data_IF_657634588189
#
_entry.id   IF_657634588189
#
_cell.length_a   1.000
_cell.length_b   1.000
_cell.length_c   1.000
_cell.angle_alpha   90.00
_cell.angle_beta   90.00
_cell.angle_gamma   90.00
#
_symmetry.space_group_name_H-M   'P 1'
#
loop_
_entity.id
_entity.type
_entity.pdbx_description
1 polymer ?
#
# COMPACT_ATOMS: atom_id res chain seq x y z
N UNK A 1 11.45 25.54 51.59
CA UNK A 1 10.97 24.75 50.94
C UNK A 1 10.08 24.97 49.79
N UNK A 2 10.94 24.52 48.64
CA UNK A 2 9.92 25.71 47.68
C UNK A 2 8.84 24.77 46.87
N UNK A 3 7.86 25.82 47.14
CA UNK A 3 6.46 25.05 46.57
C UNK A 3 6.64 24.80 44.56
N UNK A 4 6.41 23.87 44.24
CA UNK A 4 6.54 23.44 42.90
C UNK A 4 5.58 24.13 41.98
N UNK A 5 5.74 25.50 41.80
CA UNK A 5 4.62 25.79 40.91
C UNK A 5 4.56 25.83 39.47
N UNK A 6 3.64 24.68 38.67
CA UNK A 6 3.68 24.37 37.27
C UNK A 6 3.56 25.93 36.85
N UNK A 7 4.92 25.90 35.61
CA UNK A 7 4.82 26.78 34.42
C UNK A 7 3.81 26.68 33.61
N UNK A 8 2.41 26.04 33.38
CA UNK A 8 1.60 25.88 32.92
C UNK A 8 0.22 26.15 33.29
N UNK A 9 0.85 27.15 34.41
CA UNK A 9 -0.93 28.09 34.94
C UNK A 9 -1.53 27.09 35.65
N UNK A 10 -1.57 25.63 35.54
CA UNK A 10 -2.22 24.74 36.20
C UNK A 10 -1.89 24.14 37.75
N UNK A 11 -1.98 24.98 38.43
CA UNK A 11 -2.24 24.77 40.20
C UNK A 11 -2.38 22.87 40.09
N UNK A 12 -1.46 22.08 40.66
CA UNK A 12 -1.77 20.68 40.63
C UNK A 12 -2.83 20.95 42.09
N UNK A 13 -4.27 20.76 41.50
CA UNK A 13 -5.11 20.56 42.71
C UNK A 13 -5.33 19.27 42.90
N UNK A 14 -4.50 18.60 43.97
CA UNK A 14 -4.40 17.49 44.41
C UNK A 14 -6.06 17.37 45.12
N UNK A 15 -7.02 16.54 44.37
CA UNK A 15 -8.60 16.13 44.52
C UNK A 15 -8.19 16.56 46.68
N UNK A 16 -8.81 17.49 46.91
CA UNK A 16 -8.75 17.99 48.27
C UNK A 16 -8.81 19.49 48.32
N UNK A 17 -9.43 20.01 49.00
CA UNK A 17 -9.18 21.67 49.56
C UNK A 17 -8.00 22.42 49.19
N UNK A 18 -8.13 23.69 48.70
CA UNK A 18 -7.47 24.62 48.54
C UNK A 18 -6.46 24.63 49.31
N UNK A 19 -4.56 24.43 49.48
CA UNK A 19 -3.94 24.37 50.26
C UNK A 19 -4.20 25.93 51.10
N UNK A 20 -4.24 27.03 50.16
CA UNK A 20 -4.36 28.30 51.41
C UNK A 20 -5.20 28.59 52.16
N UNK A 21 -6.45 27.80 52.14
CA UNK A 21 -8.08 27.48 52.40
C UNK A 21 -7.58 26.67 53.98
N UNK A 22 -6.45 26.01 53.79
CA UNK A 22 -6.35 25.19 55.23
C UNK A 22 -5.22 26.01 55.77
N UNK A 23 -4.19 26.82 55.18
CA UNK A 23 -3.66 27.90 55.79
C UNK A 23 -3.97 28.94 56.26
N UNK A 24 -5.52 29.65 55.73
CA UNK A 24 -5.88 31.06 56.44
C UNK A 24 -6.60 30.48 57.53
N UNK A 25 -7.38 28.71 57.59
CA UNK A 25 -8.04 28.43 59.06
C UNK A 25 -7.03 28.25 60.14
N UNK A 26 -5.84 27.31 59.74
CA UNK A 26 -4.75 27.45 60.42
C UNK A 26 -4.33 28.40 61.36
N UNK A 27 -4.21 29.59 60.72
CA UNK A 27 -3.51 30.98 60.76
C UNK A 27 -4.38 31.39 61.69
N UNK A 28 -5.52 31.33 61.66
CA UNK A 28 -6.89 31.92 62.43
C UNK A 28 -7.08 31.19 63.74
N UNK A 29 -6.79 30.04 63.34
CA UNK A 29 -7.24 29.10 64.62
C UNK A 29 -5.79 29.28 65.61
N UNK A 30 -4.81 29.64 64.94
CA UNK A 30 -3.22 29.77 65.73
C UNK A 30 -3.48 30.93 66.31
N UNK A 31 -3.74 32.14 66.01
CA UNK A 31 -4.19 33.96 66.44
C UNK A 31 -4.83 33.42 67.53
N UNK A 32 -5.86 32.92 67.38
CA UNK A 32 -7.31 32.61 68.48
C UNK A 32 -6.64 31.98 70.01
N UNK A 33 -5.61 30.99 69.36
CA UNK A 33 -4.96 30.30 70.32
C UNK A 33 -4.21 31.27 71.07
N UNK A 34 -3.15 31.71 70.53
CA UNK A 34 -2.21 32.62 71.36
C UNK A 34 -2.61 33.84 71.95
N UNK A 35 -3.80 34.68 71.57
CA UNK A 35 -4.71 35.41 72.23
C UNK A 35 -5.28 35.19 73.27
N UNK A 36 -5.64 34.04 73.48
CA UNK A 36 -6.11 32.78 74.62
C UNK A 36 -5.16 32.61 75.92
N UNK A 37 -3.77 32.51 75.11
CA UNK A 37 -2.42 32.34 76.26
C UNK A 37 -2.22 33.48 76.48
N UNK A 38 -1.84 34.71 75.81
CA UNK A 38 -1.46 35.80 76.25
C UNK A 38 -2.72 36.57 77.41
N UNK A 39 -3.69 36.21 77.24
CA UNK A 39 -4.90 37.02 78.46
C UNK A 39 -4.61 35.73 79.18
N UNK A 40 -4.50 34.76 79.25
CA UNK A 40 -4.08 33.86 80.23
C UNK A 40 -2.52 34.29 81.11
N UNK A 41 -1.71 34.38 80.60
CA UNK A 41 -0.62 35.26 80.88
C UNK A 41 -0.84 36.41 82.10
N UNK A 42 -1.67 37.28 81.38
CA UNK A 42 -2.19 39.00 82.15
C UNK A 42 -2.40 38.07 83.38
N UNK A 43 -3.73 37.77 82.92
CA UNK A 43 -4.49 36.99 84.62
C UNK A 43 -3.45 35.77 85.27
N UNK A 44 -2.69 35.40 84.82
CA UNK A 44 -1.88 35.01 85.87
C UNK A 44 -0.59 35.61 86.71
N UNK A 45 -0.35 36.78 85.81
CA UNK A 45 0.44 37.75 86.43
C UNK A 45 -0.37 38.77 87.38
N UNK A 46 -1.63 39.59 86.86
CA UNK A 46 -2.61 40.02 88.17
C UNK A 46 -2.88 39.08 89.47
N UNK A 47 -3.02 37.71 89.44
CA UNK A 47 -3.05 36.62 90.40
C UNK A 47 -1.96 36.87 91.36
N UNK A 48 -0.84 36.21 90.99
CA UNK A 48 0.53 36.56 91.78
C UNK A 48 0.76 38.07 92.23
N UNK A 49 0.29 38.90 91.26
CA UNK A 49 0.51 40.64 92.28
C UNK A 49 -0.41 40.40 93.58
N UNK A 50 -1.68 40.11 93.15
CA UNK A 50 -2.65 40.20 94.10
C UNK A 50 -2.51 39.03 95.44
N UNK A 51 -1.83 38.10 95.02
CA UNK A 51 -1.20 37.14 96.10
C UNK A 51 -0.13 37.76 96.97
N UNK A 52 0.51 38.75 96.63
CA UNK A 52 1.50 39.06 97.27
C UNK A 52 1.25 40.38 97.97
N UNK A 53 0.09 41.00 97.53
CA UNK A 53 -0.65 42.15 98.40
C UNK A 53 -1.26 41.84 99.18
N UNK A 54 -1.78 40.63 99.06
CA UNK A 54 -2.34 39.93 100.44
C UNK A 54 -1.93 39.07 101.30
N UNK A 55 -0.41 39.02 100.97
CA UNK A 55 0.36 38.43 102.13
C UNK A 55 1.05 39.81 102.73
N UNK A 56 1.82 40.38 101.82
CA UNK A 56 2.25 42.12 102.38
C UNK A 56 1.03 42.45 103.61
N UNK A 57 -0.11 42.31 103.33
CA UNK A 57 -1.91 42.73 104.31
C UNK A 57 -1.37 41.88 105.06
N UNK A 58 -1.84 40.81 105.04
CA UNK A 58 -1.56 39.49 106.17
C UNK A 58 -0.40 40.01 107.47
N UNK A 59 0.68 40.07 107.07
CA UNK A 59 1.88 40.33 107.71
C UNK A 59 2.07 41.48 108.16
N UNK A 60 1.44 42.57 107.79
CA UNK A 60 0.93 43.89 108.08
C UNK A 60 0.30 44.02 109.53
N UNK A 61 -0.89 42.90 109.28
CA UNK A 61 -2.30 42.65 110.26
C UNK A 61 -1.11 42.15 111.35
N UNK A 62 -0.80 40.72 110.92
CA UNK A 62 0.05 40.34 111.97
C UNK A 62 1.17 41.38 113.12
N UNK A 63 1.58 41.89 112.25
CA UNK A 63 2.66 43.28 113.01
C UNK A 63 2.05 44.26 113.93
N UNK A 64 0.59 44.17 113.61
CA UNK A 64 -0.45 45.02 114.21
C UNK A 64 -0.53 44.99 115.62
N UNK A 65 -0.67 45.27 116.87
CA UNK A 65 -0.89 44.90 118.11
C UNK A 65 -2.49 44.75 118.39
N UNK A 66 -2.92 43.74 118.45
CA UNK A 66 -4.37 43.64 118.60
C UNK A 66 -5.36 44.56 119.50
N UNK A 67 -6.06 45.48 118.54
CA UNK A 67 -6.58 46.37 119.43
C UNK A 67 -7.72 45.98 120.60
N UNK A 68 -7.34 46.12 122.03
CA UNK A 68 -8.99 45.80 122.96
C UNK A 68 -8.99 47.35 122.79
N UNK A 69 -10.14 47.16 122.60
CA UNK A 69 -11.26 48.62 122.80
C UNK A 69 -12.20 48.20 123.98
N UNK A 70 -12.00 47.25 124.65
CA UNK A 70 -12.55 47.38 126.27
C UNK A 70 -12.09 48.30 126.97
N UNK A 71 -10.87 48.75 126.56
CA UNK A 71 -10.29 49.96 127.55
C UNK A 71 -11.19 51.26 127.35
N UNK A 72 -11.49 51.47 126.34
CA UNK A 72 -12.33 52.44 125.57
C UNK A 72 -13.84 52.81 126.16
N UNK A 73 -14.52 51.77 126.05
CA UNK A 73 -15.95 51.37 126.73
C UNK A 73 -16.39 49.91 126.13
N UNK A 74 -17.60 49.45 126.87
CA UNK A 74 -18.22 48.24 126.90
C UNK A 74 -18.70 47.99 125.06
N UNK A 75 -19.64 49.86 124.84
CA UNK A 75 -19.94 49.74 123.71
C UNK A 75 -18.95 49.43 122.39
N UNK A 76 -17.75 50.07 122.47
CA UNK A 76 -16.75 49.61 121.24
C UNK A 76 -16.08 48.59 121.55
N UNK A 77 -16.24 47.73 122.43
CA UNK A 77 -15.69 46.14 122.27
C UNK A 77 -17.22 45.47 121.70
N UNK A 78 -18.38 46.12 122.11
CA UNK A 78 -19.43 45.61 121.23
C UNK A 78 -19.42 45.73 119.64
N UNK A 79 -19.23 46.71 119.81
CA UNK A 79 -18.74 47.21 117.99
C UNK A 79 -17.64 46.11 117.16
N UNK A 80 -16.76 46.09 117.90
CA UNK A 80 -15.68 45.46 117.34
C UNK A 80 -15.75 43.90 117.34
N UNK A 81 -17.18 43.25 117.76
CA UNK A 81 -17.84 41.67 117.94
C UNK A 81 -18.66 41.93 116.36
N UNK A 82 -19.52 42.95 116.32
CA UNK A 82 -20.19 42.79 115.25
C UNK A 82 -19.24 43.55 113.97
N UNK A 83 -18.60 43.61 113.81
CA UNK A 83 -17.60 44.06 112.74
C UNK A 83 -16.84 42.53 112.33
N UNK A 84 -16.33 42.24 113.66
CA UNK A 84 -15.28 40.86 113.09
C UNK A 84 -16.19 39.78 112.33
N UNK A 85 -17.92 39.80 113.23
CA UNK A 85 -18.68 38.55 112.66
C UNK A 85 -19.02 39.17 111.36
N UNK A 86 -19.55 40.53 110.91
CA UNK A 86 -19.68 41.14 109.51
C UNK A 86 -18.64 40.69 108.54
N UNK A 87 -16.95 40.65 109.15
CA UNK A 87 -16.06 40.60 108.51
C UNK A 87 -15.73 39.11 107.73
N UNK A 88 -16.33 37.99 108.62
CA UNK A 88 -15.99 36.46 108.71
C UNK A 88 -17.28 36.56 107.54
N UNK A 89 -18.38 37.13 107.70
CA UNK A 89 -19.46 36.58 106.63
C UNK A 89 -19.00 37.37 105.17
N UNK A 90 -18.51 38.34 104.95
CA UNK A 90 -18.25 38.70 103.40
C UNK A 90 -17.13 37.78 103.26
N UNK A 91 -16.17 37.19 104.00
CA UNK A 91 -14.95 36.72 103.92
C UNK A 91 -15.57 35.41 103.40
N UNK A 92 -16.86 34.40 104.35
CA UNK A 92 -16.84 33.23 103.53
C UNK A 92 -17.94 33.51 102.30
N UNK A 93 -19.00 34.56 102.23
CA UNK A 93 -19.34 34.78 100.71
C UNK A 93 -18.34 35.00 99.97
N UNK A 94 -17.41 35.55 100.14
CA UNK A 94 -16.58 35.92 99.32
C UNK A 94 -15.53 34.76 98.76
N UNK A 95 -15.59 33.30 99.71
CA UNK A 95 -15.04 32.26 99.52
C UNK A 95 -15.92 30.98 98.57
N UNK A 96 -16.72 31.13 99.07
CA UNK A 96 -18.16 30.57 98.21
C UNK A 96 -18.24 31.05 96.66
N UNK A 97 -18.73 32.62 96.41
CA UNK A 97 -18.25 33.07 94.91
C UNK A 97 -17.14 32.85 94.40
N UNK A 98 -15.95 32.73 94.96
CA UNK A 98 -14.64 32.03 94.32
C UNK A 98 -15.22 30.71 94.03
N UNK A 99 -15.27 30.13 94.75
CA UNK A 99 -15.54 28.11 94.29
C UNK A 99 -16.65 28.39 93.35
N UNK A 100 -17.60 29.05 93.28
CA UNK A 100 -18.57 29.09 92.35
C UNK A 100 -18.58 29.54 91.08
N UNK A 101 -17.65 30.50 91.09
CA UNK A 101 -16.95 31.19 89.61
C UNK A 101 -15.84 29.77 89.09
N UNK A 102 -15.25 29.46 90.09
CA UNK A 102 -14.01 28.05 89.68
C UNK A 102 -14.66 26.97 88.85
N UNK A 103 -16.07 26.36 89.56
CA UNK A 103 -17.20 25.41 89.20
C UNK A 103 -17.72 25.51 87.91
N UNK A 104 -18.36 26.77 87.85
CA UNK A 104 -18.96 27.41 86.94
C UNK A 104 -18.00 27.84 85.31
N UNK A 105 -16.36 28.02 85.29
CA UNK A 105 -15.73 27.75 84.60
C UNK A 105 -15.02 26.80 83.94
N UNK A 106 -15.17 25.61 85.05
CA UNK A 106 -14.77 24.15 84.92
C UNK A 106 -15.53 23.22 84.17
N UNK A 107 -16.78 23.34 84.16
CA UNK A 107 -18.02 22.71 83.58
C UNK A 107 -18.04 23.56 82.15
N UNK A 108 -18.06 25.21 81.76
CA UNK A 108 -18.04 25.15 81.22
C UNK A 108 -17.05 24.70 79.96
N UNK A 109 -15.11 25.14 80.37
CA UNK A 109 -14.48 24.71 80.00
C UNK A 109 -14.66 22.76 79.28
N UNK A 110 -15.46 22.06 80.37
CA UNK A 110 -15.75 20.19 80.39
C UNK A 110 -16.29 20.31 78.69
N UNK A 111 -17.53 21.06 79.15
CA UNK A 111 -19.40 21.44 77.67
C UNK A 111 -18.60 21.66 76.65
N UNK A 112 -17.77 22.85 76.22
CA UNK A 112 -16.93 23.46 75.30
C UNK A 112 -15.85 21.85 74.74
N UNK A 113 -15.04 21.54 75.55
CA UNK A 113 -14.30 20.48 75.23
C UNK A 113 -14.89 19.42 74.41
N UNK A 114 -15.89 18.45 74.83
CA UNK A 114 -17.30 18.01 74.40
C UNK A 114 -17.86 18.25 73.29
N UNK A 115 -18.22 19.42 73.07
CA UNK A 115 -18.82 19.73 71.65
C UNK A 115 -17.94 20.04 70.77
N UNK A 116 -16.80 20.41 70.67
CA UNK A 116 -15.53 20.50 70.24
C UNK A 116 -15.30 19.25 69.66
N UNK A 117 -15.11 18.35 70.77
CA UNK A 117 -15.28 16.45 70.42
C UNK A 117 -15.79 15.99 69.49
N UNK A 118 -17.11 16.25 69.64
CA UNK A 118 -18.56 15.49 69.23
C UNK A 118 -18.24 16.49 67.37
N UNK A 119 -18.32 17.51 67.35
CA UNK A 119 -18.20 18.43 66.64
C UNK A 119 -17.20 17.35 65.31
N UNK A 120 -15.85 17.36 65.87
CA UNK A 120 -14.45 16.86 65.07
C UNK A 120 -14.53 15.62 64.85
N UNK A 121 -15.79 14.25 65.75
CA UNK A 121 -16.17 13.54 65.25
C UNK A 121 -17.02 12.99 64.32
N UNK A 122 -18.30 13.70 64.22
CA UNK A 122 -19.12 14.13 63.07
C UNK A 122 -18.47 14.48 61.83
N UNK A 123 -17.53 15.94 61.83
CA UNK A 123 -16.88 16.22 60.67
C UNK A 123 -16.14 15.09 59.93
N UNK A 124 -15.05 14.44 60.86
CA UNK A 124 -14.24 12.80 60.42
C UNK A 124 -15.41 12.50 59.46
N UNK A 125 -16.57 11.53 60.16
CA UNK A 125 -17.72 10.83 59.56
C UNK A 125 -18.09 11.34 58.51
N UNK A 126 -18.43 12.25 58.63
CA UNK A 126 -19.11 12.91 57.03
C UNK A 126 -17.85 13.18 55.57
N UNK A 127 -16.75 13.34 56.32
CA UNK A 127 -15.78 13.36 55.04
C UNK A 127 -15.37 12.03 54.67
N UNK A 128 -15.31 11.17 55.51
CA UNK A 128 -14.97 9.48 55.01
C UNK A 128 -15.83 9.03 54.93
N UNK A 129 -17.14 9.22 54.61
CA UNK A 129 -18.07 9.62 53.54
C UNK A 129 -18.50 9.84 52.39
N UNK A 130 -17.90 11.12 52.40
CA UNK A 130 -17.83 11.99 51.18
C UNK A 130 -16.71 11.57 50.33
N UNK A 131 -16.05 11.22 50.95
CA UNK A 131 -14.62 10.73 50.78
C UNK A 131 -14.94 9.13 49.58
N UNK A 132 -15.50 7.83 50.41
CA UNK A 132 -15.80 6.99 50.00
C UNK A 132 -16.91 6.86 48.83
N UNK A 133 -18.08 7.44 48.98
CA UNK A 133 -18.85 7.75 47.46
C UNK A 133 -17.99 8.28 46.66
N UNK A 134 -17.52 9.61 46.86
CA UNK A 134 -16.66 9.98 45.46
C UNK A 134 -15.69 9.17 45.10
N UNK A 135 -14.70 8.63 45.78
CA UNK A 135 -14.06 7.34 45.39
C UNK A 135 -14.79 5.98 44.21
N UNK A 136 -16.01 5.54 44.75
CA UNK A 136 -17.30 4.95 44.73
C UNK A 136 -17.41 5.29 43.01
N UNK A 137 -17.93 6.90 42.95
CA UNK A 137 -18.41 7.80 41.69
C UNK A 137 -17.10 7.02 40.85
N UNK A 138 -15.91 7.64 40.95
CA UNK A 138 -14.82 8.00 40.28
C UNK A 138 -14.67 6.37 39.48
N UNK A 139 -14.57 5.40 40.41
CA UNK A 139 -13.98 4.20 40.01
C UNK A 139 -15.23 3.36 39.14
N UNK A 140 -16.92 3.77 39.75
CA UNK A 140 -17.55 3.06 38.78
C UNK A 140 -18.09 3.96 37.22
N UNK A 141 -17.28 5.16 37.44
CA UNK A 141 -17.18 5.93 35.84
C UNK A 141 -15.83 5.23 35.21
N UNK A 142 -14.85 5.13 35.60
CA UNK A 142 -13.82 4.78 35.20
C UNK A 142 -13.75 2.93 34.44
N UNK A 143 -14.86 2.25 35.55
CA UNK A 143 -15.02 0.94 34.82
C UNK A 143 -16.44 1.25 33.63
N UNK A 144 -16.80 2.08 33.09
CA UNK A 144 -17.91 2.02 32.65
C UNK A 144 -16.93 2.92 31.44
N UNK A 145 -16.37 3.72 31.64
CA UNK A 145 -15.28 4.14 30.25
C UNK A 145 -14.49 3.09 29.64
N UNK A 146 -13.86 2.29 30.60
CA UNK A 146 -13.08 0.59 30.46
C UNK A 146 -14.07 0.14 29.53
N UNK A 147 -15.39 -0.33 30.05
CA UNK A 147 -16.09 -1.27 29.55
C UNK A 147 -16.68 -0.70 27.99
N UNK A 148 -17.16 0.55 27.86
CA UNK A 148 -17.43 1.37 26.47
C UNK A 148 -16.50 1.23 25.71
N UNK A 149 -15.10 1.25 26.38
CA UNK A 149 -13.87 1.06 25.03
C UNK A 149 -13.59 -0.01 24.49
N UNK A 150 -13.48 -1.38 25.25
CA UNK A 150 -13.13 -2.81 25.07
C UNK A 150 -14.75 -2.87 24.09
N UNK A 151 -15.91 -2.33 24.55
CA UNK A 151 -17.15 -2.51 23.54
C UNK A 151 -16.77 -2.14 22.11
N UNK A 152 -16.20 -0.95 21.97
CA UNK A 152 -15.99 -0.38 20.71
C UNK A 152 -15.09 -1.50 20.00
N UNK A 153 -13.79 -1.26 20.71
CA UNK A 153 -12.48 -2.01 20.30
C UNK A 153 -12.84 -3.58 19.93
N UNK A 154 -13.92 -4.39 20.02
CA UNK A 154 -14.64 -5.52 19.96
C UNK A 154 -15.24 -5.35 18.65
N UNK A 155 -16.20 -4.51 18.55
CA UNK A 155 -17.11 -4.10 17.26
C UNK A 155 -16.05 -3.64 16.24
N UNK A 156 -15.11 -2.97 16.68
CA UNK A 156 -14.07 -2.64 15.31
C UNK A 156 -13.31 -3.44 14.63
N UNK A 157 -12.90 -4.16 15.67
CA UNK A 157 -11.82 -5.94 15.48
C UNK A 157 -12.91 -6.97 14.13
N UNK A 158 -14.33 -6.76 14.73
CA UNK A 158 -15.41 -7.74 13.99
C UNK A 158 -16.02 -7.03 12.81
N UNK A 159 -16.30 -5.51 12.75
CA UNK A 159 -16.11 -4.91 11.51
C UNK A 159 -15.03 -4.75 10.68
N UNK A 160 -13.63 -4.96 11.11
CA UNK A 160 -12.46 -4.96 10.05
C UNK A 160 -12.57 -6.60 9.82
N UNK A 161 -12.19 -7.48 10.38
CA UNK A 161 -12.89 -9.31 10.04
C UNK A 161 -13.64 -8.98 9.03
N UNK A 162 -14.64 -8.68 9.44
CA UNK A 162 -16.06 -9.01 8.57
C UNK A 162 -15.73 -8.44 7.06
N UNK A 163 -15.09 -7.18 7.07
CA UNK A 163 -14.43 -6.54 6.06
C UNK A 163 -13.61 -7.38 4.98
N UNK A 164 -12.27 -7.73 5.80
CA UNK A 164 -11.70 -8.35 5.27
C UNK A 164 -12.49 -9.64 4.34
N UNK A 165 -12.94 -10.36 5.37
CA UNK A 165 -13.85 -11.44 4.64
C UNK A 165 -14.60 -11.27 3.68
N UNK A 166 -15.29 -10.15 3.61
CA UNK A 166 -15.96 -9.71 2.43
C UNK A 166 -14.88 -9.70 1.23
N UNK A 167 -13.55 -8.76 1.50
CA UNK A 167 -12.49 -8.94 0.62
C UNK A 167 -12.25 -9.75 -0.31
N UNK A 168 -11.95 -10.83 0.88
CA UNK A 168 -11.35 -12.00 0.40
C UNK A 168 -12.55 -12.96 -0.67
N UNK A 169 -13.32 -13.24 -0.11
CA UNK A 169 -14.73 -13.67 -0.95
C UNK A 169 -14.83 -12.61 -1.97
N UNK A 170 -14.70 -11.39 -2.51
CA UNK A 170 -14.72 -10.63 -3.75
C UNK A 170 -13.65 -10.72 -4.92
N UNK A 171 -12.50 -11.13 -3.79
CA UNK A 171 -11.07 -11.46 -4.57
C UNK A 171 -10.90 -12.85 -5.66
N UNK A 172 -11.53 -13.44 -4.58
CA UNK A 172 -11.70 -15.10 -5.13
C UNK A 172 -12.54 -14.68 -6.61
N UNK A 173 -13.92 -14.75 -6.16
CA UNK A 173 -14.92 -14.23 -7.05
C UNK A 173 -14.39 -13.84 -8.53
N UNK A 174 -13.69 -12.44 -8.29
CA UNK A 174 -13.18 -11.97 -9.44
C UNK A 174 -11.73 -12.96 -10.23
N UNK A 175 -11.12 -13.43 -9.26
CA UNK A 175 -10.20 -14.76 -10.17
C UNK A 175 -10.85 -15.47 -11.00
N UNK A 176 -11.56 -16.46 -10.46
CA UNK A 176 -12.19 -17.35 -10.74
C UNK A 176 -13.53 -16.58 -12.32
N UNK A 177 -13.97 -15.60 -12.23
CA UNK A 177 -14.39 -14.68 -13.32
C UNK A 177 -13.12 -14.24 -14.30
N UNK A 178 -12.47 -14.40 -14.25
CA UNK A 178 -11.12 -13.95 -14.70
C UNK A 178 -10.69 -14.99 -15.08
N UNK A 179 -10.37 -16.29 -14.99
CA UNK A 179 -10.15 -17.63 -15.34
C UNK A 179 -11.22 -18.23 -16.14
N UNK A 180 -12.50 -17.83 -15.97
CA UNK A 180 -13.63 -18.45 -16.80
C UNK A 180 -13.48 -17.57 -18.08
N UNK A 181 -13.47 -16.28 -18.05
CA UNK A 181 -13.42 -15.26 -19.25
C UNK A 181 -11.58 -15.46 -20.42
N UNK A 182 -10.52 -15.96 -19.84
CA UNK A 182 -9.57 -16.90 -20.28
C UNK A 182 -9.74 -17.97 -21.37
N UNK A 183 -10.35 -18.63 -20.17
CA UNK A 183 -10.68 -20.39 -20.63
C UNK A 183 -11.76 -20.22 -22.01
N UNK A 184 -12.36 -19.48 -21.61
CA UNK A 184 -13.59 -18.77 -23.22
C UNK A 184 -12.43 -18.13 -24.37
N UNK A 185 -11.49 -17.10 -24.03
CA UNK A 185 -10.87 -16.75 -24.89
C UNK A 185 -10.02 -17.84 -25.65
N UNK A 186 -9.13 -18.35 -24.58
CA UNK A 186 -8.20 -19.71 -25.26
C UNK A 186 -9.08 -20.38 -26.38
N UNK A 187 -10.65 -21.15 -25.63
CA UNK A 187 -11.42 -21.76 -26.63
C UNK A 187 -11.72 -21.13 -27.79
N UNK A 188 -11.83 -19.93 -28.01
CA UNK A 188 -12.46 -19.06 -29.04
C UNK A 188 -10.86 -19.36 -30.26
N UNK A 189 -9.66 -18.84 -29.61
CA UNK A 189 -8.43 -18.92 -30.24
C UNK A 189 -8.57 -20.51 -30.67
N UNK A 190 -8.84 -21.43 -30.35
CA UNK A 190 -8.20 -22.76 -29.91
C UNK A 190 -9.47 -22.83 -31.99
N UNK A 191 -10.51 -22.45 -31.69
CA UNK A 191 -11.70 -22.64 -32.47
C UNK A 191 -11.54 -21.67 -33.90
N UNK A 192 -10.91 -20.66 -33.70
CA UNK A 192 -10.14 -19.66 -34.81
C UNK A 192 -9.53 -20.73 -35.74
N UNK A 193 -8.43 -20.89 -34.58
CA UNK A 193 -6.77 -21.72 -35.40
C UNK A 193 -7.09 -22.95 -36.01
N UNK A 194 -8.00 -23.61 -35.63
CA UNK A 194 -8.77 -25.27 -36.24
C UNK A 194 -9.39 -24.40 -37.63
N UNK A 195 -10.30 -23.62 -37.54
CA UNK A 195 -10.47 -23.15 -38.71
C UNK A 195 -9.67 -22.44 -39.94
N UNK A 196 -9.36 -21.78 -39.37
CA UNK A 196 -7.84 -21.30 -40.14
C UNK A 196 -7.19 -22.64 -40.72
N UNK A 197 -6.70 -22.99 -40.11
CA UNK A 197 -6.20 -24.20 -40.33
C UNK A 197 -7.12 -25.64 -41.39
N UNK A 198 -7.76 -25.59 -41.47
CA UNK A 198 -8.87 -26.51 -42.27
C UNK A 198 -9.17 -25.98 -43.58
N UNK A 199 -9.04 -24.36 -43.74
CA UNK A 199 -9.25 -23.07 -44.69
C UNK A 199 -7.61 -23.41 -45.81
N UNK A 200 -6.41 -23.98 -45.00
CA UNK A 200 -5.78 -23.33 -45.11
C UNK A 200 -5.39 -25.14 -45.61
N UNK A 201 -5.89 -25.94 -45.06
CA UNK A 201 -5.73 -27.13 -46.18
C UNK A 201 -6.30 -27.73 -47.43
N UNK A 202 -7.76 -27.12 -47.29
CA UNK A 202 -8.63 -26.82 -48.41
C UNK A 202 -7.48 -26.19 -49.74
N UNK A 203 -6.89 -25.21 -49.03
CA UNK A 203 -6.58 -24.10 -49.93
C UNK A 203 -5.41 -25.14 -50.74
N UNK A 204 -4.06 -25.62 -49.76
CA UNK A 204 -3.23 -26.39 -50.38
C UNK A 204 -3.94 -27.24 -51.47
N UNK A 205 -5.00 -28.49 -50.89
CA UNK A 205 -5.54 -29.29 -51.47
C UNK A 205 -5.74 -28.97 -52.99
N UNK A 206 -6.45 -27.61 -52.94
CA UNK A 206 -6.98 -27.00 -54.25
C UNK A 206 -5.85 -26.99 -55.42
N UNK A 207 -4.99 -26.27 -54.84
CA UNK A 207 -3.54 -25.62 -55.42
C UNK A 207 -3.22 -27.20 -55.47
N UNK A 208 -2.73 -27.88 -55.23
CA UNK A 208 -1.83 -29.19 -55.39
C UNK A 208 -2.75 -30.14 -56.47
N UNK A 209 -3.96 -30.10 -56.45
CA UNK A 209 -4.78 -30.90 -57.27
C UNK A 209 -5.05 -29.98 -58.80
N UNK A 210 -4.79 -28.80 -58.71
CA UNK A 210 -4.98 -28.09 -60.26
C UNK A 210 -3.52 -27.99 -60.52
N UNK A 211 -2.42 -28.34 -59.63
CA UNK A 211 -0.78 -28.63 -60.38
C UNK A 211 -0.53 -29.39 -60.57
N UNK A 212 -1.43 -31.05 -60.00
CA UNK A 212 -1.34 -32.43 -60.38
C UNK A 212 -2.43 -32.18 -61.42
N UNK A 213 -3.51 -31.63 -62.01
CA UNK A 213 -3.85 -31.75 -63.70
C UNK A 213 -3.45 -30.97 -64.28
N UNK A 214 -2.57 -30.31 -64.03
CA UNK A 214 -1.83 -29.44 -65.50
C UNK A 214 -0.50 -30.68 -65.47
N UNK A 215 -0.01 -31.04 -64.49
CA UNK A 215 1.10 -32.21 -64.47
C UNK A 215 0.68 -32.98 -65.89
N UNK A 216 -0.61 -33.43 -65.45
CA UNK A 216 -1.66 -34.77 -66.20
C UNK A 216 -1.40 -34.13 -67.36
N UNK A 217 -2.30 -32.82 -67.68
CA UNK A 217 -2.35 -32.40 -69.25
C UNK A 217 -0.81 -32.35 -69.74
N UNK A 218 0.39 -31.90 -69.22
CA UNK A 218 1.79 -31.61 -69.36
C UNK A 218 2.46 -33.16 -69.77
N UNK A 219 2.19 -33.97 -69.63
CA UNK A 219 2.27 -35.35 -69.79
C UNK A 219 1.69 -36.23 -70.96
N UNK A 220 0.19 -35.65 -71.07
CA UNK A 220 -0.71 -36.17 -72.39
C UNK A 220 -0.17 -35.28 -73.59
N UNK A 221 -0.07 -33.78 -73.29
CA UNK A 221 0.66 -33.58 -74.31
C UNK A 221 1.93 -34.20 -74.84
N UNK A 222 2.80 -34.12 -73.78
CA UNK A 222 3.73 -34.79 -73.81
C UNK A 222 3.94 -36.19 -74.80
N UNK A 223 2.94 -37.11 -74.75
CA UNK A 223 2.69 -38.10 -75.06
C UNK A 223 2.28 -37.96 -76.52
N UNK A 224 1.00 -37.64 -76.68
CA UNK A 224 0.76 -36.65 -78.26
C UNK A 224 1.70 -36.03 -78.74
N UNK A 225 2.81 -35.49 -78.59
CA UNK A 225 3.66 -34.92 -78.76
C UNK A 225 4.82 -35.74 -79.60
N UNK A 226 5.18 -37.16 -78.59
CA UNK A 226 6.08 -38.29 -79.08
C UNK A 226 5.39 -39.28 -80.24
N UNK A 227 4.28 -39.45 -79.97
CA UNK A 227 3.50 -40.00 -80.63
C UNK A 227 3.26 -39.70 -82.18
N UNK A 228 3.36 -38.49 -81.98
CA UNK A 228 3.28 -37.59 -83.78
C UNK A 228 4.64 -37.48 -84.02
N UNK A 229 6.00 -37.50 -83.13
CA UNK A 229 7.10 -37.11 -83.56
C UNK A 229 7.44 -38.36 -84.54
N UNK A 230 6.88 -40.13 -83.48
CA UNK A 230 7.00 -41.43 -83.89
C UNK A 230 6.51 -41.41 -85.35
N UNK A 231 5.59 -41.43 -85.73
CA UNK A 231 4.12 -40.39 -86.79
C UNK A 231 5.02 -40.11 -87.77
N UNK A 232 5.58 -39.47 -87.50
CA UNK A 232 6.32 -38.20 -88.44
C UNK A 232 7.81 -38.89 -88.87
N UNK A 233 8.45 -39.72 -88.04
CA UNK A 233 10.14 -40.57 -88.41
C UNK A 233 9.40 -42.33 -88.95
N UNK A 234 8.10 -42.46 -88.68
CA UNK A 234 7.67 -43.81 -89.31
C UNK A 234 7.43 -43.30 -90.90
N UNK A 235 6.97 -42.31 -91.08
CA UNK A 235 6.51 -41.66 -92.65
C UNK A 235 7.70 -41.27 -92.96
N UNK A 236 8.82 -40.57 -92.23
CA UNK A 236 9.92 -40.60 -93.11
C UNK A 236 10.80 -41.47 -93.75
N UNK A 237 11.14 -42.49 -92.87
CA UNK A 237 11.36 -43.98 -93.10
C UNK A 237 10.81 -44.56 -93.84
N UNK A 238 9.25 -44.31 -94.18
CA UNK A 238 8.45 -45.13 -95.72
C UNK A 238 8.90 -44.11 -96.57
N UNK A 239 8.80 -43.03 -96.72
CA UNK A 239 9.74 -42.29 -97.84
C UNK A 239 10.96 -42.20 -98.06
N UNK A 240 12.02 -42.74 -97.59
CA UNK A 240 13.36 -43.05 -97.59
C UNK A 240 13.04 -44.33 -97.99
N UNK A 241 12.36 -45.48 -97.58
CA UNK A 241 12.19 -46.80 -97.85
C UNK A 241 11.60 -46.55 -99.77
N UNK A 242 11.03 -46.07 -99.79
CA UNK A 242 10.43 -45.34 -100.80
C UNK A 242 11.06 -45.37 -102.17
N UNK A 243 11.77 -44.17 -101.70
CA UNK A 243 13.33 -43.27 -102.66
C UNK A 243 14.02 -44.23 -102.69
N UNK A 244 14.41 -45.07 -101.76
CA UNK A 244 15.19 -46.24 -101.92
C UNK A 244 15.53 -47.42 -103.00
N UNK A 245 13.68 -47.40 -102.97
CA UNK A 245 13.12 -48.91 -103.62
C UNK A 245 13.04 -48.11 -104.80
N UNK A 246 12.47 -47.05 -105.32
CA UNK A 246 12.99 -45.63 -106.83
C UNK A 246 13.97 -46.05 -107.41
N UNK A 247 14.72 -45.75 -106.39
CA UNK A 247 16.44 -45.88 -106.74
C UNK A 247 17.24 -47.13 -106.88
N UNK A 248 16.92 -48.06 -106.54
CA UNK A 248 16.53 -49.91 -106.62
C UNK A 248 16.29 -49.91 -107.86
N UNK A 249 15.16 -49.65 -108.11
CA UNK A 249 14.43 -50.15 -109.46
C UNK A 249 15.11 -49.68 -110.94
N UNK A 250 15.58 -47.66 -110.38
CA UNK A 250 15.96 -47.11 -111.34
C UNK A 250 17.69 -47.88 -111.38
N UNK A 251 18.32 -48.32 -110.61
CA UNK A 251 19.26 -48.77 -110.61
C UNK A 251 19.37 -50.53 -111.71
N UNK A 252 18.49 -51.00 -111.17
CA UNK A 252 18.13 -52.20 -112.07
C UNK A 252 17.77 -51.98 -113.38
N UNK A 253 16.69 -50.77 -113.59
CA UNK A 253 16.36 -50.55 -115.30
C UNK A 253 18.18 -50.30 -116.21
N UNK A 254 18.77 -49.49 -115.23
CA UNK A 254 20.00 -49.19 -115.74
C UNK A 254 21.04 -50.25 -116.23
N UNK A 255 20.64 -51.32 -115.16
CA UNK A 255 21.31 -52.55 -115.16
C UNK A 255 21.22 -53.39 -116.28
N UNK A 256 19.61 -53.72 -116.56
CA UNK A 256 19.35 -54.50 -117.45
C UNK A 256 19.48 -53.56 -118.88
N UNK A 257 19.11 -52.32 -119.15
CA UNK A 257 19.79 -51.67 -120.17
C UNK A 257 21.43 -51.60 -120.76
N UNK A 258 22.15 -51.22 -119.37
CA UNK A 258 23.86 -51.89 -119.79
C UNK A 258 23.89 -53.62 -120.30
N UNK A 259 22.70 -54.25 -119.42
CA UNK A 259 23.39 -55.87 -120.42
C UNK A 259 22.53 -55.69 -121.45
N UNK A 260 21.22 -55.17 -121.79
CA UNK A 260 21.04 -55.24 -123.23
C UNK A 260 21.91 -54.71 -124.28
N UNK A 261 22.88 -53.90 -123.75
CA UNK A 261 23.40 -52.77 -124.48
C UNK A 261 24.92 -53.63 -124.92
N UNK A 262 24.97 -54.39 -123.95
CA UNK A 262 26.18 -55.14 -123.83
C UNK A 262 25.91 -56.96 -124.72
N UNK A 263 24.87 -57.27 -124.65
CA UNK A 263 23.94 -58.36 -125.31
C UNK A 263 24.05 -57.87 -126.94
N UNK A 264 23.66 -56.27 -126.94
CA UNK A 264 23.83 -56.02 -128.31
C UNK A 264 25.33 -55.74 -129.00
N UNK A 265 26.13 -55.43 -128.06
CA UNK A 265 27.71 -55.63 -128.57
C UNK A 265 28.12 -56.73 -128.91
N UNK A 266 27.63 -57.50 -128.20
CA UNK A 266 28.02 -58.67 -128.38
C UNK A 266 27.76 -59.50 -129.55
N UNK A 267 26.60 -58.81 -130.52
CA UNK A 267 25.57 -59.20 -131.46
C UNK A 267 26.77 -58.97 -132.67
N UNK A 268 26.58 -57.53 -131.81
CA UNK A 268 27.88 -56.30 -133.46
C UNK A 268 29.19 -57.13 -133.32
N UNK A 269 29.93 -57.83 -132.30
CA UNK A 269 31.45 -58.38 -132.37
C UNK A 269 30.90 -59.53 -133.13
N UNK A 270 29.89 -60.61 -133.22
CA UNK A 270 29.40 -61.47 -133.92
C UNK A 270 29.18 -61.33 -135.17
N UNK A 271 28.58 -60.34 -135.49
CA UNK A 271 28.54 -59.81 -137.03
C UNK A 271 29.77 -59.40 -137.38
N UNK A 272 31.05 -58.66 -136.82
CA UNK A 272 32.02 -58.63 -137.65
C UNK A 272 32.89 -59.84 -137.55
N UNK A 273 33.12 -60.34 -136.53
CA UNK A 273 33.51 -61.59 -136.58
C UNK A 273 32.70 -62.55 -137.93
N UNK A 274 31.66 -62.76 -138.25
CA UNK A 274 30.79 -63.66 -139.38
C UNK A 274 31.66 -62.55 -140.49
N UNK A 275 31.89 -60.99 -140.56
CA UNK A 275 32.46 -60.85 -142.16
C UNK A 275 33.53 -61.39 -142.13
N UNK A 276 34.45 -60.97 -141.37
CA UNK A 276 36.21 -61.39 -140.78
C UNK A 276 35.94 -62.88 -141.50
N UNK A 277 35.33 -63.89 -141.05
CA UNK A 277 35.56 -65.30 -141.35
C UNK A 277 35.28 -65.33 -143.03
N UNK A 278 34.11 -64.84 -143.58
CA UNK A 278 33.23 -64.51 -144.94
C UNK A 278 34.74 -63.70 -145.41
N UNK A 279 35.51 -62.80 -145.44
CA UNK A 279 36.94 -62.53 -145.72
C UNK A 279 38.18 -63.12 -145.54
N UNK A 280 38.09 -63.95 -144.85
CA UNK A 280 38.96 -65.37 -144.34
C UNK A 280 39.28 -66.23 -145.68
N UNK A 281 37.56 -66.57 -145.80
CA UNK A 281 37.20 -67.26 -146.74
C UNK A 281 37.45 -67.24 -148.28
N UNK A 282 37.10 -66.18 -148.54
CA UNK A 282 37.65 -65.35 -149.91
C UNK A 282 39.20 -65.17 -150.22
N UNK A 283 39.94 -64.80 -149.44
CA UNK A 283 41.39 -64.73 -149.10
C UNK A 283 42.15 -66.20 -149.31
N UNK A 284 41.34 -66.78 -148.99
CA UNK A 284 42.51 -68.00 -148.90
C UNK A 284 42.28 -69.13 -149.98
N UNK A 285 41.26 -68.98 -150.72
CA UNK A 285 41.44 -69.78 -151.85
C UNK A 285 42.12 -69.10 -152.99
N UNK A 286 42.90 -67.39 -152.83
CA UNK A 286 43.21 -67.21 -154.42
C UNK A 286 44.79 -66.75 -153.56
N UNK A 287 45.46 -67.11 -152.66
CA UNK A 287 46.25 -66.86 -151.96
C UNK A 287 47.15 -67.82 -150.84
N UNK A 288 47.72 -68.92 -151.10
CA UNK A 288 48.27 -69.76 -149.82
C UNK A 288 49.39 -68.97 -149.10
N UNK A 289 49.07 -68.64 -147.78
CA UNK A 289 50.39 -68.33 -146.85
C UNK A 289 49.69 -68.33 -145.26
N UNK A 290 50.39 -68.36 -144.44
CA UNK A 290 49.99 -68.81 -143.34
C UNK A 290 50.18 -67.49 -142.12
N UNK A 291 49.89 -66.95 -141.22
CA UNK A 291 50.07 -66.23 -140.11
C UNK A 291 48.97 -66.12 -139.08
N UNK A 292 49.01 -66.71 -137.90
CA UNK A 292 49.87 -66.91 -136.32
C UNK A 292 50.20 -65.40 -136.00
N UNK A 293 49.42 -65.16 -135.12
CA UNK A 293 49.26 -65.16 -133.74
C UNK A 293 49.78 -64.31 -133.03
N UNK A 294 49.49 -63.53 -132.14
CA UNK A 294 49.96 -63.40 -130.75
C UNK A 294 49.13 -62.82 -129.66
N UNK A 295 48.89 -63.63 -129.26
CA UNK A 295 49.02 -63.86 -127.30
C UNK A 295 48.94 -62.61 -126.67
N UNK A 296 48.28 -63.39 -125.24
CA UNK A 296 47.94 -62.07 -124.12
C UNK A 296 49.41 -62.31 -123.14
N UNK A 297 49.13 -61.71 -122.03
CA UNK A 297 49.12 -62.05 -121.10
C UNK A 297 48.17 -61.08 -119.84
N UNK A 298 47.59 -62.08 -119.14
CA UNK A 298 46.97 -62.13 -117.60
C UNK A 298 47.85 -61.37 -116.95
N UNK A 299 46.43 -60.80 -115.70
CA UNK A 299 46.71 -60.94 -114.14
C UNK A 299 47.67 -60.02 -113.21
N UNK A 300 46.59 -59.40 -112.19
CA UNK A 300 47.02 -59.77 -110.36
C UNK A 300 46.42 -58.26 -109.95
N UNK A 301 45.32 -59.09 -109.14
CA UNK A 301 45.72 -59.34 -107.11
C UNK A 301 45.88 -57.83 -106.74
N UNK A 302 45.93 -57.48 -105.88
CA UNK A 302 45.07 -57.47 -104.13
C UNK A 302 44.75 -56.86 -103.44
N UNK A 303 44.45 -56.75 -102.39
CA UNK A 303 44.26 -56.22 -101.08
C UNK A 303 45.35 -54.64 -100.88
N UNK A 304 45.13 -54.40 -99.69
CA UNK A 304 44.89 -54.32 -98.11
C UNK A 304 44.25 -53.48 -97.26
N UNK A 305 43.90 -53.52 -96.03
CA UNK A 305 44.58 -53.35 -94.74
C UNK A 305 44.09 -52.00 -94.37
N UNK A 306 42.78 -51.70 -93.31
CA UNK A 306 42.91 -51.62 -91.98
C UNK A 306 43.73 -50.77 -91.53
N UNK A 307 42.83 -49.68 -90.61
CA UNK A 307 43.35 -49.75 -89.06
C UNK A 307 42.51 -49.05 -87.94
N UNK A 308 42.83 -49.68 -86.89
CA UNK A 308 41.80 -49.72 -85.76
C UNK A 308 42.46 -48.24 -85.25
N UNK A 309 41.17 -47.70 -83.97
CA UNK A 309 41.68 -47.08 -83.14
C UNK A 309 40.46 -47.17 -82.14
N UNK A 310 40.88 -47.63 -80.74
CA UNK A 310 40.09 -48.73 -79.82
C UNK A 310 39.99 -47.27 -78.18
N UNK A 311 39.22 -47.60 -77.58
CA UNK A 311 39.28 -47.51 -75.99
C UNK A 311 38.86 -46.07 -75.52
N UNK A 312 37.47 -46.27 -74.57
CA UNK A 312 37.18 -45.74 -73.14
C UNK A 312 37.04 -44.58 -72.68
N UNK A 313 35.80 -44.09 -72.52
CA UNK A 313 36.07 -44.27 -70.48
C UNK A 313 34.69 -43.03 -70.20
N UNK A 314 33.76 -43.86 -69.53
CA UNK A 314 32.97 -43.36 -68.29
C UNK A 314 33.78 -42.59 -66.82
N UNK A 315 33.50 -42.40 -65.64
CA UNK A 315 32.15 -41.71 -65.28
C UNK A 315 31.48 -39.55 -65.10
N UNK A 316 30.92 -39.98 -64.58
CA UNK A 316 30.22 -39.01 -63.26
C UNK A 316 29.37 -38.15 -63.38
N UNK A 317 28.37 -38.17 -62.73
CA UNK A 317 27.99 -37.23 -61.64
C UNK A 317 28.61 -35.57 -61.83
N UNK A 318 27.30 -34.49 -61.32
CA UNK A 318 26.96 -33.56 -60.53
C UNK A 318 26.17 -32.89 -60.92
N UNK A 319 24.68 -32.40 -60.27
CA UNK A 319 24.00 -31.25 -60.56
C UNK A 319 24.97 -30.05 -59.68
N UNK A 320 24.40 -28.80 -59.18
CA UNK A 320 23.53 -27.83 -60.33
C UNK A 320 24.41 -26.69 -59.98
N UNK A 321 23.70 -25.05 -60.38
CA UNK A 321 23.75 -24.10 -59.62
C UNK A 321 23.44 -23.00 -59.91
N UNK A 322 21.92 -22.15 -59.67
CA UNK A 322 21.76 -20.68 -59.93
C UNK A 322 22.35 -20.28 -58.44
N UNK A 323 22.73 -19.13 -58.96
CA UNK A 323 22.45 -17.90 -57.87
C UNK A 323 22.82 -16.54 -58.01
N UNK A 324 21.76 -15.50 -58.61
CA UNK A 324 22.17 -13.96 -58.62
C UNK A 324 21.77 -13.87 -56.84
N UNK A 325 22.61 -13.00 -56.16
CA UNK A 325 22.25 -11.75 -55.57
C UNK A 325 21.93 -11.98 -54.15
N UNK A 326 22.85 -11.42 -53.11
CA UNK A 326 21.98 -11.39 -51.96
C UNK A 326 22.32 -9.87 -51.61
N UNK A 327 20.78 -9.47 -51.15
CA UNK A 327 20.29 -8.15 -51.22
C UNK A 327 20.71 -8.29 -49.36
N UNK A 328 20.91 -7.61 -48.70
CA UNK A 328 21.21 -7.52 -46.73
C UNK A 328 19.70 -7.39 -46.22
N UNK A 329 19.07 -8.25 -45.21
CA UNK A 329 18.35 -7.45 -44.70
C UNK A 329 19.13 -7.08 -42.75
N UNK A 330 18.60 -6.12 -42.09
CA UNK A 330 18.85 -5.61 -41.06
C UNK A 330 18.91 -6.68 -39.79
N UNK A 331 19.74 -7.16 -39.40
CA UNK A 331 19.68 -7.94 -38.21
C UNK A 331 19.72 -7.07 -36.95
N UNK A 332 18.39 -6.99 -35.98
CA UNK A 332 18.63 -6.67 -34.51
C UNK A 332 18.74 -7.60 -33.86
N UNK A 333 19.96 -7.51 -32.71
CA UNK A 333 20.81 -7.90 -31.78
C UNK A 333 19.86 -8.51 -30.75
N UNK A 334 19.79 -10.07 -30.55
CA UNK A 334 19.55 -10.63 -29.48
C UNK A 334 20.32 -10.66 -27.83
N UNK A 335 21.05 -9.36 -28.03
CA UNK A 335 21.92 -9.71 -26.40
C UNK A 335 21.89 -8.22 -26.23
N UNK A 336 20.97 -7.35 -25.54
CA UNK A 336 20.28 -6.14 -24.87
C UNK A 336 19.59 -6.75 -23.64
N UNK A 337 20.66 -6.69 -22.55
CA UNK A 337 19.70 -6.99 -21.31
C UNK A 337 18.45 -5.58 -21.22
N UNK A 338 17.45 -6.42 -20.63
CA UNK A 338 16.43 -6.21 -20.25
C UNK A 338 16.63 -4.68 -18.98
N UNK A 339 16.33 -3.63 -19.05
CA UNK A 339 16.45 -3.47 -18.15
C UNK A 339 14.78 -2.85 -17.65
N UNK A 340 14.82 -3.09 -16.48
CA UNK A 340 13.77 -3.32 -15.85
C UNK A 340 13.03 -1.64 -15.65
N UNK A 341 11.80 -1.40 -16.21
CA UNK A 341 11.04 -0.38 -15.85
C UNK A 341 10.65 0.70 -14.85
N UNK A 342 11.46 1.14 -14.13
CA UNK A 342 10.91 1.78 -12.81
C UNK A 342 9.43 1.34 -12.63
N UNK A 343 8.64 0.98 -11.45
CA UNK A 343 7.37 1.30 -11.15
C UNK A 343 6.61 2.59 -11.29
N UNK A 344 5.80 2.96 -11.99
CA UNK A 344 5.34 3.99 -11.80
C UNK A 344 4.85 4.25 -10.62
N UNK A 345 4.80 5.34 -9.73
CA UNK A 345 4.36 6.01 -8.66
C UNK A 345 2.63 6.24 -8.61
N UNK A 346 1.81 5.87 -7.78
CA UNK A 346 0.54 5.47 -7.74
C UNK A 346 -0.06 6.66 -8.00
N UNK A 347 -1.11 7.40 -8.09
CA UNK A 347 -2.07 8.29 -8.25
C UNK A 347 -2.50 9.12 -7.01
N UNK A 348 -2.26 10.48 -6.97
CA UNK A 348 -2.56 10.55 -5.96
C UNK A 348 -4.00 10.96 -5.70
N UNK A 349 -4.52 10.80 -4.71
CA UNK A 349 -5.90 11.17 -4.10
C UNK A 349 -7.04 11.79 -4.49
N UNK A 350 -8.14 12.07 -5.32
CA UNK A 350 -8.55 13.60 -5.78
C UNK A 350 -9.15 14.23 -5.15
N UNK A 351 -9.01 15.98 -5.59
CA UNK A 351 -9.85 17.35 -4.64
C UNK A 351 -10.95 17.06 -4.67
N UNK A 352 -11.86 17.48 -3.14
CA UNK A 352 -13.13 17.81 -2.98
C UNK A 352 -13.63 18.93 -3.64
N UNK A 353 -14.50 18.49 -4.38
CA UNK A 353 -14.95 19.82 -5.01
C UNK A 353 -15.90 21.07 -3.99
N UNK A 354 -16.10 22.09 -3.94
CA UNK A 354 -16.29 23.18 -3.24
C UNK A 354 -17.54 23.45 -2.97
N UNK A 355 -18.38 23.37 -1.76
CA UNK A 355 -19.71 23.64 -1.04
C UNK A 355 -20.03 25.16 -1.69
N UNK A 356 -21.14 24.38 -2.48
CA UNK A 356 -22.50 25.69 -3.40
C UNK A 356 -23.13 25.87 -1.85
N UNK A 357 -23.48 27.14 -1.69
CA UNK A 357 -24.54 27.81 -1.03
C UNK A 357 -25.68 27.85 -1.79
N UNK A 358 -26.95 27.21 -1.17
CA UNK A 358 -28.43 27.54 -1.74
C UNK A 358 -29.23 27.46 -0.51
N UNK A 359 -30.08 28.12 -0.15
CA UNK A 359 -31.39 27.80 0.68
C UNK A 359 -32.55 27.35 -0.24
N UNK A 360 -33.23 26.91 0.52
CA UNK A 360 -35.04 27.51 0.32
C UNK A 360 -35.47 27.83 1.38
N UNK A 361 -36.38 28.87 1.40
CA UNK A 361 -37.62 29.08 2.43
C UNK A 361 -38.66 27.92 1.81
N UNK A 362 -39.07 27.42 2.90
CA UNK A 362 -40.88 28.07 3.54
C UNK A 362 -41.26 27.05 4.27
N UNK A 363 -41.81 27.27 5.55
CA UNK A 363 -43.71 26.85 6.05
C UNK A 363 -43.96 25.21 6.28
N UNK A 364 -44.03 25.72 7.68
CA UNK A 364 -45.51 25.13 8.41
C UNK A 364 -45.57 25.29 10.04
N UNK A 365 -46.43 25.36 10.44
CA UNK A 365 -46.94 25.21 11.79
C UNK A 365 -46.24 24.82 12.70
N UNK A 366 -46.81 25.77 13.96
CA UNK A 366 -46.74 25.56 15.62
C UNK A 366 -47.34 24.30 16.03
N UNK A 367 -47.54 23.74 17.31
CA UNK A 367 -47.72 24.44 18.43
C UNK A 367 -46.97 24.36 19.89
N UNK A 368 -46.60 25.48 20.82
CA UNK A 368 -46.29 25.39 22.09
C UNK A 368 -46.54 24.50 23.01
N UNK A 369 -45.52 24.76 24.04
CA UNK A 369 -46.17 24.72 25.28
C UNK A 369 -44.99 25.51 26.33
N UNK A 370 -45.00 25.89 27.79
CA UNK A 370 -45.59 26.75 28.12
C UNK A 370 -44.22 27.94 29.22
N UNK A 371 -44.75 28.43 29.40
CA UNK A 371 -44.16 29.83 30.73
C UNK A 371 -44.03 29.11 32.20
N UNK A 372 -43.11 29.12 32.75
CA UNK A 372 -42.84 29.44 34.23
C UNK A 372 -43.75 30.30 34.66
N UNK A 373 -44.24 30.37 35.99
CA UNK A 373 -44.92 31.25 36.55
C UNK A 373 -44.55 31.76 37.51
N UNK A 374 -45.03 32.88 38.00
CA UNK A 374 -44.84 33.60 38.94
C UNK A 374 -44.52 33.38 40.84
N UNK A 375 -43.87 33.63 40.93
CA UNK A 375 -43.58 33.76 42.79
C UNK A 375 -44.22 35.23 43.46
N UNK A 376 -44.86 34.48 44.48
CA UNK A 376 -46.07 35.17 45.36
C UNK A 376 -45.01 36.61 46.09
N UNK A 377 -45.56 37.66 46.34
CA UNK A 377 -45.00 38.94 47.30
C UNK A 377 -45.65 38.13 48.82
N UNK A 378 -44.17 38.51 50.11
CA UNK A 378 -44.41 39.47 50.50
C UNK A 378 -44.76 39.46 52.02
N UNK A 379 -44.26 39.21 53.21
CA UNK A 379 -44.27 40.69 54.29
C UNK A 379 -43.06 39.93 55.62
N UNK A 380 -42.42 41.02 56.60
CA UNK A 380 -42.92 42.35 56.51
C UNK A 380 -41.10 42.59 57.06
N UNK A 381 -40.36 43.89 57.17
CA UNK A 381 -38.77 44.21 58.48
C UNK A 381 -39.28 43.91 59.72
N UNK A 382 -37.98 43.93 59.94
CA UNK A 382 -37.36 45.30 61.17
C UNK A 382 -35.91 45.55 60.28
N UNK A 383 -35.92 47.05 60.57
CA UNK A 383 -35.26 47.81 61.78
C UNK A 383 -33.80 47.73 62.24
N UNK A 384 -32.84 48.17 61.86
CA UNK A 384 -31.92 49.84 61.25
C UNK A 384 -30.82 49.81 61.26
N UNK A 385 -30.04 51.09 60.77
CA UNK A 385 -28.45 50.93 60.64
C UNK A 385 -27.65 51.24 61.79
N UNK A 386 -26.34 51.44 61.89
CA UNK A 386 -25.65 52.70 61.15
C UNK A 386 -24.42 52.42 60.54
N UNK A 387 -24.52 53.06 59.31
CA UNK A 387 -22.97 53.42 58.39
C UNK A 387 -21.98 52.96 58.44
N UNK A 388 -21.18 52.94 57.94
CA UNK A 388 -19.08 53.14 57.72
C UNK A 388 -19.08 53.27 56.31
N UNK A 389 -18.83 54.83 55.56
CA UNK A 389 -17.73 54.88 54.87
C UNK A 389 -17.37 54.50 53.42
N UNK A 390 -17.19 55.15 52.19
CA UNK A 390 -17.02 54.75 51.13
C UNK A 390 -15.42 55.59 50.80
N UNK A 391 -14.39 54.47 50.44
CA UNK A 391 -13.01 54.99 50.30
C UNK A 391 -12.93 54.92 49.01
N UNK A 392 -12.15 55.67 47.91
CA UNK A 392 -12.05 55.35 46.75
C UNK A 392 -10.82 54.62 46.39
N UNK A 393 -11.16 54.38 45.29
CA UNK A 393 -10.19 53.00 45.07
C UNK A 393 -9.36 53.74 43.99
N UNK A 394 -8.23 54.19 43.78
CA UNK A 394 -7.21 55.25 43.08
C UNK A 394 -6.65 53.31 42.26
N UNK A 395 -6.82 53.77 41.02
CA UNK A 395 -6.68 52.90 39.89
C UNK A 395 -5.14 53.35 39.06
N UNK A 396 -3.95 52.19 39.50
CA UNK A 396 -2.71 53.25 38.63
C UNK A 396 -2.76 52.61 37.20
N UNK A 397 -2.65 53.43 36.54
CA UNK A 397 -2.00 52.91 35.06
C UNK A 397 -1.41 52.25 35.35
N UNK A 398 -1.11 50.97 34.14
CA UNK A 398 0.47 50.38 33.86
C UNK A 398 0.31 51.36 32.23
N UNK A 399 1.06 51.67 32.16
CA UNK A 399 2.21 52.28 31.05
C UNK A 399 2.99 50.55 30.19
N UNK A 400 2.59 50.16 29.56
CA UNK A 400 3.56 48.84 28.66
C UNK A 400 4.68 49.52 27.83
N UNK A 401 5.91 49.20 28.63
CA UNK A 401 6.75 49.34 27.93
C UNK A 401 7.61 47.84 27.56
N UNK A 402 7.46 48.38 25.96
CA UNK A 402 7.85 46.75 24.97
C UNK A 402 9.95 46.69 25.08
N UNK A 403 9.75 46.26 26.06
CA UNK A 403 11.43 46.10 25.83
C UNK A 403 11.73 44.50 24.78
N UNK A 404 11.96 45.06 23.51
CA UNK A 404 12.56 44.05 22.54
C UNK A 404 13.34 43.59 22.72
N UNK A 405 13.59 42.17 23.12
CA UNK A 405 15.00 40.99 23.44
C UNK A 405 14.26 39.87 22.94
N UNK A 406 14.80 39.61 21.79
CA UNK A 406 14.84 38.21 21.22
C UNK A 406 16.47 37.63 21.94
N UNK A 407 16.77 36.52 22.46
CA UNK A 407 17.24 35.68 21.75
C UNK A 407 16.92 34.00 22.29
N UNK A 408 16.64 33.12 21.13
CA UNK A 408 17.55 31.84 20.83
C UNK A 408 17.23 30.77 22.16
N UNK A 409 17.22 29.59 21.34
CA UNK A 409 16.87 28.36 21.94
C UNK A 409 18.33 27.19 21.44
N UNK A 410 18.67 26.85 23.09
CA UNK A 410 19.36 25.52 22.38
C UNK A 410 19.80 25.19 24.06
N UNK A 411 19.49 23.62 24.55
CA UNK A 411 20.28 23.14 25.06
C UNK A 411 21.70 22.80 25.41
N UNK A 412 22.46 23.10 26.17
CA UNK A 412 23.60 22.84 26.70
C UNK A 412 23.82 21.25 27.37
N UNK A 413 24.04 20.56 26.54
CA UNK A 413 24.28 19.03 26.80
C UNK A 413 25.62 19.02 27.45
N UNK A 414 26.37 19.26 28.52
CA UNK A 414 27.35 18.70 29.05
C UNK A 414 27.41 19.14 30.69
N UNK A 415 26.68 18.27 31.89
CA UNK A 415 26.96 18.20 32.96
C UNK A 415 27.12 16.76 33.53
N UNK A 416 28.11 15.97 33.33
CA UNK A 416 28.53 14.69 33.97
C UNK A 416 29.77 14.72 34.21
N UNK A 417 29.87 15.43 35.52
CA UNK A 417 31.28 14.75 36.01
C UNK A 417 31.01 15.16 37.66
N UNK A 418 31.17 13.67 38.23
CA UNK A 418 32.24 13.12 39.55
C UNK A 418 31.54 14.14 40.88
N UNK A 419 31.41 13.91 41.87
CA UNK A 419 31.75 13.55 43.46
C UNK A 419 31.51 11.83 43.81
N UNK A 420 32.91 11.39 44.64
CA UNK A 420 33.97 11.90 45.06
C UNK A 420 33.16 11.49 46.74
#
# INVERSE_FOLDING_TARGET
>A
MSDAVSQYGFTPSRRGYAPEQVDAAVTDLSRARDEAWERLSVLGGGLREMEKRLADIKQAAEDAPDPDFAELSDQAAVLLGIALNEADAVHAKAKRSGEDARDAAHEAGEAAAKAAKEYAAKLREETDQFVRRTDERSRAEAERIRAEADAEARALVHAATGHAARVRVAAANASEQSESALAERRRKADEDFTAAETAADAAVAKVTAAADARVKEAEQHREAMLDEARRLDTDAQAKADAALAAAKEKAARIKAASEREQADFTKRLDKVQTHLDHIKGTLASLTGAAVGAIEDPEDAAEAVAAKKADLAKAPATDQPTTVLGPVKPKQDDPRKPYAPAEPAQPPAPPAEPPAASAEPASLTKEPLPPKPATAPEADPKPATAPDATVEERIVPKIVIVDDGIDHDTRPDRNRIQRKG
#
